data_IF_761251079453
#
_entry.id   IF_761251079453
#
_cell.length_a   1.000
_cell.length_b   1.000
_cell.length_c   1.000
_cell.angle_alpha   90.00
_cell.angle_beta   90.00
_cell.angle_gamma   90.00
#
_symmetry.space_group_name_H-M   'P 1'
#
loop_
_entity.id
_entity.type
_entity.pdbx_description
1 polymer ?
#
# COMPACT_ATOMS: atom_id res chain seq x y z
N UNK A 1 0.58 -19.93 -108.82
CA UNK A 1 -1.05 -20.57 -108.72
C UNK A 1 -1.51 -20.88 -110.30
N UNK A 2 -0.73 -21.43 -110.65
CA UNK A 2 -1.01 -22.20 -112.15
C UNK A 2 -0.80 -23.98 -112.54
N UNK A 3 -0.51 -24.82 -111.46
CA UNK A 3 -0.47 -25.90 -111.60
C UNK A 3 -1.29 -26.87 -111.37
N UNK A 4 -2.69 -26.40 -110.25
CA UNK A 4 -3.50 -27.11 -110.07
C UNK A 4 -4.93 -27.12 -111.10
N UNK A 5 -4.82 -25.90 -112.39
CA UNK A 5 -5.90 -25.83 -112.58
C UNK A 5 -5.59 -26.68 -114.14
N UNK A 6 -4.63 -27.76 -114.17
CA UNK A 6 -4.44 -28.35 -115.19
C UNK A 6 -4.72 -30.31 -115.17
N UNK A 7 -5.09 -30.58 -114.07
CA UNK A 7 -5.39 -31.63 -113.61
C UNK A 7 -6.60 -32.01 -113.90
N UNK A 8 -6.89 -33.37 -114.32
CA UNK A 8 -8.23 -34.27 -114.70
C UNK A 8 -8.83 -33.93 -113.16
N UNK A 9 -10.41 -33.37 -113.27
CA UNK A 9 -11.69 -33.58 -112.43
C UNK A 9 -11.06 -34.16 -111.05
N UNK A 10 -10.67 -35.32 -110.75
CA UNK A 10 -11.10 -36.43 -109.75
C UNK A 10 -9.32 -36.27 -109.19
N UNK A 11 -8.40 -35.54 -109.98
CA UNK A 11 -7.30 -35.50 -109.36
C UNK A 11 -7.07 -33.72 -108.18
N UNK A 12 -8.03 -33.25 -108.65
CA UNK A 12 -8.26 -32.24 -108.10
C UNK A 12 -8.89 -32.29 -106.93
N UNK A 13 -10.30 -33.08 -106.54
CA UNK A 13 -10.85 -33.52 -105.93
C UNK A 13 -10.09 -34.10 -104.44
N UNK A 14 -9.18 -35.04 -105.21
CA UNK A 14 -8.38 -36.05 -103.86
C UNK A 14 -7.37 -34.80 -102.95
N UNK A 15 -6.84 -34.07 -104.26
CA UNK A 15 -5.53 -33.08 -103.12
C UNK A 15 -6.72 -31.82 -102.48
N UNK A 16 -7.91 -31.71 -102.62
CA UNK A 16 -8.60 -30.99 -101.42
C UNK A 16 -9.01 -32.05 -100.64
N UNK A 17 -9.42 -32.82 -100.87
CA UNK A 17 -9.58 -33.97 -99.80
C UNK A 17 -8.47 -34.44 -98.65
N UNK A 18 -7.27 -34.37 -99.58
CA UNK A 18 -6.31 -34.74 -98.81
C UNK A 18 -6.41 -33.44 -97.75
N UNK A 19 -5.94 -32.27 -98.45
CA UNK A 19 -6.33 -30.80 -97.62
C UNK A 19 -6.76 -30.98 -96.51
N UNK A 20 -8.16 -31.26 -97.07
CA UNK A 20 -9.20 -31.48 -95.63
C UNK A 20 -8.53 -32.15 -94.39
N UNK A 21 -8.46 -33.60 -95.02
CA UNK A 21 -8.08 -34.39 -93.82
C UNK A 21 -6.83 -33.64 -93.44
N UNK A 22 -5.75 -33.54 -93.49
CA UNK A 22 -4.92 -32.77 -93.03
C UNK A 22 -4.61 -32.20 -91.89
N UNK A 23 -5.52 -30.99 -92.34
CA UNK A 23 -6.57 -29.67 -91.59
C UNK A 23 -7.47 -30.79 -90.17
N UNK A 24 -8.12 -31.30 -90.96
CA UNK A 24 -9.05 -32.29 -89.32
C UNK A 24 -7.82 -32.54 -88.40
N UNK A 25 -6.71 -33.29 -89.28
CA UNK A 25 -5.48 -34.28 -88.20
C UNK A 25 -5.32 -33.06 -87.61
N UNK A 26 -4.06 -31.94 -88.00
CA UNK A 26 -3.63 -31.21 -87.00
C UNK A 26 -5.04 -30.33 -86.35
N UNK A 27 -5.96 -30.33 -86.42
CA UNK A 27 -6.89 -29.39 -85.52
C UNK A 27 -6.69 -30.48 -84.38
N UNK A 28 -7.57 -31.78 -85.05
CA UNK A 28 -7.30 -32.81 -83.89
C UNK A 28 -6.26 -33.21 -82.72
N UNK A 29 -5.00 -33.21 -83.28
CA UNK A 29 -3.40 -32.52 -82.63
C UNK A 29 -3.39 -32.38 -81.37
N UNK A 30 -3.70 -30.43 -82.06
CA UNK A 30 -3.83 -29.36 -81.47
C UNK A 30 -5.26 -29.49 -80.17
N UNK A 31 -6.06 -30.07 -80.54
CA UNK A 31 -7.29 -30.05 -78.98
C UNK A 31 -6.66 -31.47 -78.24
N UNK A 32 -6.04 -32.60 -78.13
CA UNK A 32 -5.73 -33.76 -77.55
C UNK A 32 -4.36 -32.88 -76.97
N UNK A 33 -3.80 -32.44 -77.44
CA UNK A 33 -2.52 -31.52 -76.64
C UNK A 33 -3.42 -30.68 -75.38
N UNK A 34 -3.74 -29.76 -75.80
CA UNK A 34 -4.43 -28.85 -75.24
C UNK A 34 -5.29 -29.87 -73.90
N UNK A 35 -6.34 -30.78 -74.39
CA UNK A 35 -6.34 -31.28 -73.20
C UNK A 35 -5.50 -32.17 -72.23
N UNK A 36 -4.35 -32.56 -72.53
CA UNK A 36 -3.26 -33.06 -71.96
C UNK A 36 -3.13 -31.62 -71.08
N UNK A 37 -2.22 -30.82 -71.55
CA UNK A 37 -2.09 -29.82 -70.93
C UNK A 37 -3.18 -28.82 -69.38
N UNK A 38 -4.50 -29.43 -70.13
CA UNK A 38 -5.50 -28.87 -69.30
C UNK A 38 -5.56 -30.03 -67.69
N UNK A 39 -5.23 -31.52 -68.44
CA UNK A 39 -5.37 -31.95 -67.11
C UNK A 39 -4.27 -32.05 -65.84
N UNK A 40 -3.35 -31.64 -66.97
CA UNK A 40 -1.88 -31.24 -65.79
C UNK A 40 -1.91 -29.94 -65.06
N UNK A 41 -2.93 -29.41 -65.43
CA UNK A 41 -3.10 -28.09 -64.70
C UNK A 41 -4.02 -28.50 -63.70
N UNK A 42 -5.45 -28.82 -64.35
CA UNK A 42 -6.41 -29.38 -63.28
C UNK A 42 -5.27 -30.23 -61.74
N UNK A 43 -4.73 -31.17 -62.16
CA UNK A 43 -3.62 -31.90 -61.17
C UNK A 43 -2.97 -30.73 -60.05
N UNK A 44 -2.30 -29.76 -61.34
CA UNK A 44 -1.52 -28.85 -60.71
C UNK A 44 -2.31 -27.76 -59.55
N UNK A 45 -3.65 -27.75 -59.96
CA UNK A 45 -4.57 -26.69 -58.98
C UNK A 45 -4.43 -27.37 -57.56
N UNK A 46 -4.08 -28.24 -57.18
CA UNK A 46 -4.47 -28.74 -55.65
C UNK A 46 -2.80 -27.81 -55.23
N UNK A 47 -3.54 -26.92 -54.10
CA UNK A 47 -2.98 -25.62 -53.48
C UNK A 47 -2.28 -25.98 -52.44
N UNK A 48 -0.97 -26.23 -52.15
CA UNK A 48 -0.23 -27.11 -50.98
C UNK A 48 -0.23 -25.48 -50.89
N UNK A 49 -0.96 -25.40 -49.26
CA UNK A 49 -1.16 -23.79 -48.26
C UNK A 49 0.33 -24.27 -47.23
N UNK A 50 1.14 -23.81 -48.05
CA UNK A 50 2.87 -24.28 -46.98
C UNK A 50 2.85 -22.76 -46.07
N UNK A 51 2.44 -23.03 -44.77
CA UNK A 51 3.06 -21.63 -43.51
C UNK A 51 4.30 -21.40 -43.92
N UNK A 52 4.83 -20.17 -44.21
CA UNK A 52 6.14 -19.70 -45.02
C UNK A 52 6.82 -18.95 -43.69
N UNK A 53 5.88 -18.28 -42.41
CA UNK A 53 6.47 -17.73 -41.17
C UNK A 53 5.18 -17.77 -40.21
N UNK A 54 5.55 -18.55 -39.40
CA UNK A 54 4.98 -18.74 -38.25
C UNK A 54 4.47 -17.28 -37.56
N UNK A 55 3.54 -16.94 -37.11
CA UNK A 55 3.55 -15.37 -35.78
C UNK A 55 4.86 -16.01 -35.15
N UNK A 56 5.67 -15.08 -34.61
CA UNK A 56 5.89 -15.53 -33.43
C UNK A 56 5.60 -14.63 -32.40
N UNK A 57 4.77 -15.26 -31.47
CA UNK A 57 4.33 -14.46 -30.29
C UNK A 57 5.07 -14.71 -28.89
N UNK A 58 6.10 -13.43 -28.54
CA UNK A 58 7.12 -13.45 -27.61
C UNK A 58 6.37 -13.45 -26.38
N UNK A 59 6.56 -14.68 -25.75
CA UNK A 59 6.04 -15.14 -24.19
C UNK A 59 6.64 -13.82 -23.29
N UNK A 60 6.26 -12.50 -23.31
CA UNK A 60 6.64 -11.77 -22.44
C UNK A 60 5.95 -10.39 -22.17
N UNK A 61 5.04 -10.06 -21.01
CA UNK A 61 4.26 -9.01 -20.63
C UNK A 61 5.19 -7.61 -21.32
N UNK A 62 5.46 -7.38 -22.16
CA UNK A 62 5.88 -5.88 -22.28
C UNK A 62 5.82 -5.06 -21.48
N UNK A 63 4.87 -4.84 -20.93
CA UNK A 63 4.21 -3.53 -19.51
C UNK A 63 3.40 -3.84 -19.24
N UNK A 64 3.18 -3.37 -17.68
CA UNK A 64 3.77 -2.56 -17.09
C UNK A 64 4.30 -3.83 -15.77
N UNK A 65 5.82 -3.07 -15.44
CA UNK A 65 6.76 -3.32 -14.39
C UNK A 65 6.08 -3.40 -13.07
N UNK A 66 5.10 -4.47 -12.87
CA UNK A 66 4.61 -4.49 -11.47
C UNK A 66 5.25 -4.41 -10.40
N UNK A 67 6.47 -5.16 -10.06
CA UNK A 67 7.49 -4.65 -9.18
C UNK A 67 7.86 -3.37 -8.80
N UNK A 68 7.69 -2.25 -10.12
CA UNK A 68 8.44 -1.43 -9.55
C UNK A 68 7.16 -0.65 -9.34
N UNK A 69 6.31 -0.68 -9.62
CA UNK A 69 4.57 -0.04 -9.21
C UNK A 69 4.40 -0.37 -8.02
N UNK A 70 4.62 -1.70 -7.68
CA UNK A 70 4.50 -2.19 -6.11
C UNK A 70 5.43 -1.36 -5.23
N UNK A 71 6.93 -1.47 -5.34
CA UNK A 71 7.67 -0.54 -4.50
C UNK A 71 7.61 0.65 -4.76
N UNK A 72 7.16 1.61 -5.41
CA UNK A 72 6.86 2.85 -5.67
C UNK A 72 5.28 3.05 -5.03
N UNK A 73 4.41 2.35 -4.68
CA UNK A 73 3.15 1.99 -3.66
C UNK A 73 3.80 2.20 -2.45
N UNK A 74 4.40 0.85 -2.47
CA UNK A 74 4.82 1.12 -0.51
C UNK A 74 5.77 2.11 0.03
N UNK A 75 6.54 2.97 -0.87
CA UNK A 75 7.33 4.13 -0.45
C UNK A 75 6.02 5.27 -0.47
N UNK A 76 5.28 5.60 -1.35
CA UNK A 76 4.24 6.26 -1.61
C UNK A 76 3.40 5.88 -0.20
N UNK A 77 3.00 5.06 0.19
CA UNK A 77 1.85 4.77 1.25
C UNK A 77 2.88 4.75 2.98
N UNK A 78 4.32 4.88 3.02
CA UNK A 78 4.89 4.77 4.03
C UNK A 78 4.82 6.70 4.36
N UNK A 79 5.63 7.12 3.18
CA UNK A 79 5.70 8.54 3.24
C UNK A 79 4.39 9.22 3.54
N UNK A 80 3.31 8.74 3.20
CA UNK A 80 1.70 9.99 3.54
C UNK A 80 1.64 9.18 5.30
N UNK A 81 1.51 7.90 5.28
CA UNK A 81 1.39 7.44 6.94
C UNK A 81 2.71 8.28 7.66
N UNK A 82 3.67 8.24 7.57
CA UNK A 82 5.07 9.54 8.31
C UNK A 82 3.96 11.12 8.04
N UNK A 83 3.94 11.64 7.04
CA UNK A 83 2.38 12.33 7.34
C UNK A 83 1.74 12.77 8.04
N UNK A 84 0.97 11.94 7.72
CA UNK A 84 -0.73 11.58 8.88
C UNK A 84 -0.22 11.36 10.21
N UNK A 85 0.75 10.99 10.52
CA UNK A 85 0.84 10.83 12.02
C UNK A 85 1.80 12.20 12.42
N UNK A 86 2.70 12.78 11.49
CA UNK A 86 2.96 14.07 11.79
C UNK A 86 1.70 15.18 12.01
N UNK A 87 0.83 15.15 11.03
CA UNK A 87 -0.30 16.74 11.11
C UNK A 87 -1.30 16.17 12.76
N UNK A 88 -1.13 14.44 12.59
CA UNK A 88 -2.21 14.38 13.91
C UNK A 88 -1.07 14.68 15.33
N UNK A 89 -0.10 14.27 14.96
CA UNK A 89 0.97 15.27 16.66
C UNK A 89 1.09 16.52 16.59
N UNK A 90 1.05 17.46 15.34
CA UNK A 90 0.63 18.71 15.10
C UNK A 90 -0.62 19.03 15.72
N UNK A 91 -1.51 18.55 15.73
CA UNK A 91 -2.98 18.95 15.90
C UNK A 91 -3.30 18.79 17.76
N UNK A 92 -2.56 17.84 18.01
CA UNK A 92 -2.38 17.36 19.22
C UNK A 92 -1.36 18.29 20.27
N UNK A 93 -1.52 19.83 20.54
CA UNK A 93 -1.10 20.60 21.23
C UNK A 93 -1.40 20.27 22.94
N UNK A 94 -1.02 19.35 23.31
CA UNK A 94 0.11 19.18 24.85
C UNK A 94 0.69 19.60 25.31
N UNK A 95 0.92 20.01 26.49
CA UNK A 95 2.57 19.81 26.93
C UNK A 95 3.24 18.75 27.25
N UNK A 96 3.95 18.56 26.38
CA UNK A 96 4.87 17.15 26.58
C UNK A 96 6.26 17.68 27.24
N UNK A 97 6.08 18.85 27.44
CA UNK A 97 7.98 19.01 27.89
C UNK A 97 7.95 19.67 28.95
N UNK A 98 8.50 19.80 30.27
CA UNK A 98 8.98 20.61 31.18
C UNK A 98 9.42 21.92 30.88
N UNK A 99 10.46 21.46 29.49
CA UNK A 99 10.92 22.62 29.58
C UNK A 99 10.17 23.59 28.37
N UNK A 100 8.83 23.50 28.10
CA UNK A 100 8.21 24.51 27.00
C UNK A 100 7.29 25.35 28.63
N UNK A 101 7.27 24.60 29.85
CA UNK A 101 6.72 25.64 30.86
C UNK A 101 7.72 26.82 30.97
N UNK A 102 9.32 26.13 31.33
CA UNK A 102 10.10 27.00 31.92
C UNK A 102 10.62 28.28 31.30
N UNK A 103 10.30 27.79 29.90
CA UNK A 103 10.68 28.76 28.58
C UNK A 103 9.16 30.09 29.01
N UNK A 104 8.18 29.33 29.24
CA UNK A 104 6.99 30.66 29.45
C UNK A 104 7.22 31.19 30.88
N UNK A 105 8.45 31.08 31.81
CA UNK A 105 8.44 31.51 32.86
C UNK A 105 7.92 30.72 34.19
N UNK A 106 7.38 29.79 33.77
CA UNK A 106 6.80 28.84 34.91
C UNK A 106 7.34 27.62 35.66
N UNK A 107 8.04 27.75 36.87
CA UNK A 107 8.84 26.89 36.99
C UNK A 107 8.19 25.51 37.23
N UNK A 108 9.10 24.67 37.13
CA UNK A 108 8.49 22.88 36.78
C UNK A 108 9.36 22.79 38.78
N UNK A 109 8.47 22.14 39.24
CA UNK A 109 9.04 21.45 41.03
C UNK A 109 9.04 20.41 40.68
N UNK A 110 7.75 19.23 39.92
CA UNK A 110 8.42 18.13 40.04
C UNK A 110 7.64 17.36 38.39
N UNK A 111 7.98 16.21 37.66
CA UNK A 111 7.52 15.85 36.68
C UNK A 111 6.94 14.65 37.73
N UNK A 112 5.53 13.95 37.45
CA UNK A 112 5.42 12.80 38.20
C UNK A 112 4.87 12.22 37.02
N UNK A 113 5.63 10.40 36.84
CA UNK A 113 4.99 9.93 35.80
C UNK A 113 3.82 9.40 36.20
N UNK A 114 3.43 8.50 35.12
CA UNK A 114 2.35 8.07 35.28
C UNK A 114 2.27 6.59 36.15
N UNK A 115 2.20 6.45 36.87
CA UNK A 115 2.04 4.80 37.48
C UNK A 115 0.87 4.04 36.84
N UNK A 116 1.66 3.19 36.50
CA UNK A 116 0.63 1.93 35.79
C UNK A 116 0.41 0.64 36.99
N UNK A 117 0.48 0.75 38.35
CA UNK A 117 0.41 -0.43 39.10
C UNK A 117 -1.08 0.79 39.68
N UNK A 118 -0.87 2.22 39.60
CA UNK A 118 -2.47 2.62 39.87
C UNK A 118 -3.62 2.82 39.34
N UNK A 119 -2.81 2.98 37.90
CA UNK A 119 -3.98 2.76 36.52
C UNK A 119 -4.31 1.41 36.59
N UNK A 120 -4.00 0.60 36.99
CA UNK A 120 -4.68 -0.92 36.86
C UNK A 120 -5.35 -1.05 37.64
N UNK A 121 -5.28 -0.15 38.62
CA UNK A 121 -6.19 -0.78 40.15
C UNK A 121 -7.60 0.35 40.45
N UNK A 122 -7.41 1.51 39.57
CA UNK A 122 -8.35 2.79 39.30
C UNK A 122 -9.10 2.12 37.68
N UNK A 123 -8.87 0.90 37.25
CA UNK A 123 -9.98 0.45 36.22
C UNK A 123 -10.94 0.17 36.67
N UNK A 124 -11.92 0.76 36.05
CA UNK A 124 -13.44 1.36 36.82
C UNK A 124 -14.30 -0.23 36.32
N UNK A 125 -14.26 -1.06 37.00
CA UNK A 125 -15.53 -1.73 36.81
C UNK A 125 -16.74 -1.28 37.15
N UNK A 126 -17.21 -1.22 35.36
CA UNK A 126 -18.87 -0.83 35.40
C UNK A 126 -19.38 -1.99 35.60
N UNK A 127 -19.97 -2.14 37.34
CA UNK A 127 -21.23 -2.95 37.46
C UNK A 127 -22.39 -2.04 37.83
N UNK A 128 -23.53 -2.84 36.79
CA UNK A 128 -24.86 -2.07 36.39
C UNK A 128 -24.93 -0.65 36.21
N UNK A 129 -24.40 -0.08 35.22
CA UNK A 129 -24.47 1.58 34.65
C UNK A 129 -24.11 2.70 36.11
N UNK A 130 -23.54 2.12 36.85
CA UNK A 130 -22.81 2.87 38.44
C UNK A 130 -21.69 2.69 37.98
N UNK A 131 -21.06 4.06 37.86
CA UNK A 131 -19.26 3.94 38.00
C UNK A 131 -18.40 4.32 39.82
N UNK A 132 -18.95 3.00 40.30
CA UNK A 132 -18.13 2.88 41.36
C UNK A 132 -16.34 3.33 41.21
N UNK A 133 -16.16 3.89 41.61
CA UNK A 133 -14.60 4.20 42.08
C UNK A 133 -14.74 3.29 43.05
N UNK A 134 -13.93 1.95 43.27
CA UNK A 134 -13.31 1.40 44.16
C UNK A 134 -11.88 2.38 44.54
N UNK A 135 -12.51 2.83 46.17
CA UNK A 135 -11.08 3.39 46.67
C UNK A 135 -10.11 2.63 46.63
N UNK A 136 -9.26 3.24 45.74
CA UNK A 136 -8.08 2.42 45.62
C UNK A 136 -6.97 2.96 46.74
N UNK A 137 -6.16 2.51 46.93
CA UNK A 137 -5.12 2.49 48.02
C UNK A 137 -4.56 3.65 47.55
N UNK A 138 -4.01 4.49 48.66
CA UNK A 138 -3.29 5.51 48.30
C UNK A 138 -1.48 4.72 48.47
N UNK A 139 -1.44 5.54 47.04
CA UNK A 139 0.11 4.93 46.42
C UNK A 139 1.04 4.70 47.37
N UNK A 140 0.91 5.73 47.46
CA UNK A 140 2.19 6.04 48.58
C UNK A 140 2.44 5.04 50.09
N UNK A 141 1.23 4.32 50.03
CA UNK A 141 1.23 3.05 51.12
C UNK A 141 1.14 1.30 50.53
N UNK A 142 0.40 1.72 49.53
CA UNK A 142 0.51 0.40 48.82
C UNK A 142 1.38 0.06 47.47
N UNK A 143 1.94 0.87 47.37
CA UNK A 143 3.40 0.58 46.49
C UNK A 143 4.05 2.02 46.42
N UNK A 144 5.27 1.86 47.77
CA UNK A 144 6.03 3.05 48.25
C UNK A 144 7.19 2.86 47.42
N UNK A 145 7.62 1.90 46.54
CA UNK A 145 8.46 1.86 45.46
C UNK A 145 8.04 2.54 43.83
N UNK A 146 7.05 2.57 43.35
CA UNK A 146 6.93 3.48 42.48
C UNK A 146 7.29 4.63 42.28
N UNK A 147 7.44 4.73 40.68
CA UNK A 147 8.76 6.10 40.53
C UNK A 147 7.34 7.05 40.54
N UNK A 148 6.73 7.50 40.50
CA UNK A 148 5.39 8.34 40.72
C UNK A 148 5.31 9.14 42.04
N UNK A 149 5.68 7.77 43.24
CA UNK A 149 6.03 8.45 44.74
C UNK A 149 7.45 8.72 44.89
N UNK A 150 8.42 8.34 44.01
CA UNK A 150 9.94 8.78 44.28
C UNK A 150 9.87 10.24 43.69
N UNK A 151 9.13 10.51 42.29
CA UNK A 151 8.89 11.84 41.79
C UNK A 151 8.01 12.84 42.99
N UNK A 152 7.25 12.32 43.82
CA UNK A 152 6.39 12.97 45.08
C UNK A 152 7.70 13.58 46.11
N UNK A 153 8.51 12.16 46.12
CA UNK A 153 9.70 12.85 47.58
C UNK A 153 11.10 13.64 47.00
N UNK A 154 10.95 13.57 45.44
CA UNK A 154 11.66 14.84 44.90
C UNK A 154 10.72 15.45 45.04
N UNK A 155 9.69 16.49 45.09
CA UNK A 155 8.53 17.36 44.90
C UNK A 155 8.66 17.92 46.45
N UNK A 156 8.62 16.57 47.45
CA UNK A 156 8.91 17.39 48.89
C UNK A 156 10.36 18.30 48.80
N UNK A 157 11.25 17.25 48.49
CA UNK A 157 12.85 18.03 48.72
C UNK A 157 12.56 19.18 48.13
N UNK A 158 12.28 19.34 47.23
CA UNK A 158 11.80 20.69 46.40
C UNK A 158 11.60 21.86 47.27
N UNK A 159 10.17 21.65 47.43
CA UNK A 159 9.39 21.73 48.54
C UNK A 159 10.21 22.26 50.08
N UNK A 160 10.78 21.34 50.33
CA UNK A 160 11.54 21.78 51.77
C UNK A 160 12.11 23.22 51.60
N UNK A 161 13.01 22.93 50.39
CA UNK A 161 13.86 24.40 49.96
C UNK A 161 13.14 25.34 49.69
N UNK A 162 11.93 25.57 49.15
CA UNK A 162 10.79 26.62 48.27
C UNK A 162 9.91 26.60 49.96
N UNK A 163 9.75 25.94 51.13
CA UNK A 163 9.12 26.45 52.30
C UNK A 163 10.05 27.36 53.50
N UNK A 164 11.78 27.01 53.54
CA UNK A 164 12.42 27.48 53.92
C UNK A 164 12.67 29.23 54.34
N UNK A 165 12.31 29.66 52.70
CA UNK A 165 12.45 30.88 52.64
C UNK A 165 11.17 31.52 52.62
N UNK A 166 9.92 30.82 52.79
CA UNK A 166 8.26 30.89 52.97
C UNK A 166 8.26 31.40 54.62
N UNK A 167 7.38 32.61 54.67
CA UNK A 167 6.82 33.42 55.95
C UNK A 167 6.04 32.35 56.80
N UNK A 168 5.74 31.62 56.03
CA UNK A 168 4.55 30.38 56.89
C UNK A 168 4.42 28.77 56.41
N UNK A 169 4.42 28.01 57.02
CA UNK A 169 4.16 26.36 56.20
C UNK A 169 2.67 25.47 55.97
N UNK A 170 1.87 26.83 55.30
CA UNK A 170 0.57 26.33 54.58
C UNK A 170 0.87 26.20 53.10
N UNK A 171 0.51 24.90 52.41
CA UNK A 171 0.57 24.82 51.09
C UNK A 171 -0.76 25.17 50.65
N UNK A 172 -1.32 25.81 49.34
CA UNK A 172 -2.29 25.72 48.24
C UNK A 172 -2.29 24.90 47.23
N UNK A 173 -2.38 23.97 47.24
CA UNK A 173 -2.89 22.90 46.26
C UNK A 173 -3.63 23.27 44.97
N UNK A 174 -3.23 23.90 43.84
CA UNK A 174 -4.75 23.95 42.82
C UNK A 174 -4.17 23.56 41.13
N UNK A 175 -5.21 23.49 40.52
CA UNK A 175 -4.85 23.15 39.08
C UNK A 175 -5.54 23.53 37.89
N UNK A 176 -5.01 23.34 36.80
CA UNK A 176 -5.84 24.05 35.64
C UNK A 176 -7.39 23.72 35.06
N UNK A 177 -7.57 22.56 35.83
CA UNK A 177 -8.46 21.41 34.99
C UNK A 177 -9.00 20.53 35.96
N UNK A 178 -10.68 20.08 36.42
CA UNK A 178 -10.65 18.59 36.82
C UNK A 178 -9.89 17.37 36.39
N UNK A 179 -9.72 16.64 37.19
CA UNK A 179 -9.42 15.17 36.85
C UNK A 179 -7.36 15.15 36.26
N UNK A 180 -7.37 16.01 36.23
CA UNK A 180 -6.06 16.35 35.88
C UNK A 180 -4.93 15.54 37.31
N UNK A 181 -5.84 14.85 38.55
CA UNK A 181 -4.54 14.65 39.62
C UNK A 181 -4.23 15.26 40.99
N UNK A 182 -4.72 16.29 41.24
CA UNK A 182 -4.90 17.32 42.21
C UNK A 182 -4.66 16.37 43.22
N UNK A 183 -5.83 15.93 43.69
CA UNK A 183 -6.40 15.26 44.61
C UNK A 183 -5.11 13.56 44.62
N UNK A 184 -4.77 13.49 44.17
CA UNK A 184 -3.63 12.22 44.03
C UNK A 184 -2.65 12.59 44.67
N UNK A 185 -1.99 13.80 44.08
CA UNK A 185 -0.65 14.12 44.34
C UNK A 185 -0.95 15.15 45.73
N UNK A 186 -2.19 15.59 46.50
CA UNK A 186 -2.02 16.17 47.66
C UNK A 186 -2.02 15.06 48.55
N UNK A 187 -2.89 13.98 48.53
CA UNK A 187 -2.89 12.83 49.38
C UNK A 187 -1.63 11.94 49.44
N UNK A 188 -0.82 11.88 48.40
CA UNK A 188 0.51 11.13 48.41
C UNK A 188 1.59 11.90 48.92
N UNK A 189 1.53 13.09 48.33
CA UNK A 189 2.67 14.21 48.90
C UNK A 189 2.16 14.40 50.70
N UNK A 190 1.15 14.54 51.59
CA UNK A 190 0.83 14.10 52.99
C UNK A 190 1.07 13.18 53.25
N UNK A 191 1.16 12.23 52.86
CA UNK A 191 1.78 10.51 53.38
C UNK A 191 3.40 10.71 53.31
N UNK A 192 3.46 11.05 52.17
CA UNK A 192 5.43 11.08 51.88
C UNK A 192 5.88 12.43 52.95
N UNK A 193 4.93 13.38 53.44
CA UNK A 193 5.31 14.35 54.45
C UNK A 193 5.48 13.86 55.87
N UNK A 194 4.12 13.02 55.99
CA UNK A 194 3.92 12.25 57.36
C UNK A 194 5.07 11.23 57.74
N UNK A 195 5.68 10.33 56.65
CA UNK A 195 6.39 9.27 57.22
C UNK A 195 7.73 9.96 57.34
N UNK A 196 8.11 11.64 57.34
CA UNK A 196 8.94 11.82 58.17
C UNK A 196 9.08 12.87 59.08
N UNK A 197 8.04 11.78 60.11
CA UNK A 197 7.67 12.44 61.09
C UNK A 197 7.34 14.11 61.81
N UNK A 198 7.05 14.51 60.41
CA UNK A 198 6.03 15.93 60.38
C UNK A 198 4.78 15.82 60.43
N UNK A 199 4.03 16.49 61.63
CA UNK A 199 2.85 16.28 61.49
C UNK A 199 2.04 17.29 59.90
N UNK A 200 1.12 16.57 59.64
CA UNK A 200 0.60 16.92 58.47
C UNK A 200 -0.94 17.20 58.93
#
# INVERSE_FOLDING_TARGET
>A
NGRVTAMPKTQQEIVRLTRDVESGQQVYMQLLNKEQELKITEASTVGDVRIVDPAITQPGVLKPKKGLIILGAIILGLMLSIVGVLLRSLFNRGIESPQVLEEHGISVYASIPLSEWQKARDSVKTIKGIKRYKQSQLLAVGNPTDLAIEAIRSLRTSLHFAMMQAQNNVLMMTGVSPSIGKTFVCANLAAVISQTNKRV
#
